data_IF_208042897543
#
_entry.id   IF_208042897543
#
_cell.length_a   1.000
_cell.length_b   1.000
_cell.length_c   1.000
_cell.angle_alpha   90.00
_cell.angle_beta   90.00
_cell.angle_gamma   90.00
#
_symmetry.space_group_name_H-M   'P 1'
#
loop_
_entity.id
_entity.type
_entity.pdbx_description
1 polymer ?
#
# COMPACT_ATOMS: atom_id res chain seq x y z
N UNK A 1 -29.73 -14.09 -21.33
CA UNK A 1 -28.53 -14.72 -20.65
C UNK A 1 -27.35 -13.85 -19.66
N UNK A 2 -27.11 -13.77 -18.79
CA UNK A 2 -26.02 -13.03 -18.19
C UNK A 2 -24.91 -12.87 -18.46
N UNK A 3 -24.39 -12.07 -18.36
CA UNK A 3 -22.83 -11.79 -19.21
C UNK A 3 -21.92 -12.55 -18.29
N UNK A 4 -21.16 -13.87 -18.81
CA UNK A 4 -20.28 -14.14 -17.85
C UNK A 4 -19.21 -13.74 -16.99
N UNK A 5 -18.69 -12.79 -17.56
CA UNK A 5 -17.89 -11.89 -17.52
C UNK A 5 -18.29 -10.65 -16.07
N UNK A 6 -19.19 -10.62 -15.91
CA UNK A 6 -19.88 -9.39 -14.98
C UNK A 6 -20.46 -10.23 -13.97
N UNK A 7 -21.23 -11.83 -14.21
CA UNK A 7 -21.21 -12.71 -12.70
C UNK A 7 -19.89 -12.89 -12.70
N UNK A 8 -18.88 -13.37 -13.08
CA UNK A 8 -17.75 -13.55 -12.62
C UNK A 8 -16.58 -12.25 -11.78
N UNK A 9 -17.28 -10.88 -12.23
CA UNK A 9 -16.39 -9.73 -11.29
C UNK A 9 -17.44 -9.63 -10.24
N UNK A 10 -18.74 -9.65 -10.53
CA UNK A 10 -19.75 -9.89 -8.76
C UNK A 10 -19.56 -10.99 -7.65
N UNK A 11 -18.91 -12.08 -8.49
CA UNK A 11 -18.52 -13.08 -7.43
C UNK A 11 -17.25 -12.76 -6.70
N UNK A 12 -15.86 -12.11 -7.50
CA UNK A 12 -14.99 -11.82 -7.33
C UNK A 12 -14.89 -11.06 -6.34
N UNK A 13 -16.05 -9.73 -6.40
CA UNK A 13 -15.34 -8.67 -4.90
C UNK A 13 -16.38 -9.47 -3.88
N UNK A 14 -17.56 -10.27 -3.51
CA UNK A 14 -18.24 -10.51 -2.87
C UNK A 14 -17.42 -11.73 -2.08
N UNK A 15 -16.51 -12.58 -2.79
CA UNK A 15 -15.68 -13.56 -1.99
C UNK A 15 -14.85 -12.81 -1.57
N UNK A 16 -14.07 -11.86 -2.26
CA UNK A 16 -12.94 -10.44 -1.86
C UNK A 16 -12.96 -10.11 -0.22
N UNK A 17 -14.26 -9.73 -0.15
CA UNK A 17 -14.77 -8.66 0.93
C UNK A 17 -15.35 -10.47 1.99
N UNK A 18 -15.82 -11.39 1.83
CA UNK A 18 -15.38 -12.30 2.91
C UNK A 18 -14.27 -12.66 3.24
N UNK A 19 -13.22 -12.58 2.16
CA UNK A 19 -12.23 -12.92 2.75
C UNK A 19 -11.41 -11.70 3.64
N UNK A 20 -11.67 -10.57 3.28
CA UNK A 20 -11.09 -9.58 4.45
C UNK A 20 -12.25 -9.71 5.55
N UNK A 21 -13.17 -9.86 5.83
CA UNK A 21 -13.80 -10.12 7.03
C UNK A 21 -13.25 -11.12 7.51
N UNK A 22 -12.72 -11.96 7.09
CA UNK A 22 -11.93 -13.48 8.39
C UNK A 22 -10.75 -13.41 8.17
N UNK A 23 -9.69 -12.72 6.88
CA UNK A 23 -8.29 -12.54 7.29
C UNK A 23 -7.75 -11.10 7.43
N UNK A 24 -8.85 -10.13 7.61
CA UNK A 24 -8.41 -9.03 7.87
C UNK A 24 -8.00 -8.32 6.92
N UNK A 25 -7.50 -7.38 6.74
CA UNK A 25 -7.41 -6.14 5.04
C UNK A 25 -5.52 -6.68 4.90
N UNK A 26 -5.41 -7.66 5.21
CA UNK A 26 -3.51 -8.50 5.25
C UNK A 26 -4.34 -9.34 3.70
N UNK A 27 -5.61 -9.80 3.66
CA UNK A 27 -5.56 -10.35 2.67
C UNK A 27 -5.06 -9.66 1.23
N UNK A 28 -3.41 -9.84 1.00
CA UNK A 28 -3.16 -9.78 -0.31
C UNK A 28 -3.99 -9.51 -1.40
N UNK A 29 -3.39 -8.96 -2.24
CA UNK A 29 -3.36 -8.61 -3.59
C UNK A 29 -3.94 -10.03 -4.47
N UNK A 30 -4.91 -10.22 -5.20
CA UNK A 30 -5.12 -11.08 -5.58
C UNK A 30 -5.70 -11.49 -7.11
N UNK A 31 -5.19 -12.28 -7.93
CA UNK A 31 -6.01 -12.49 -9.30
C UNK A 31 -6.73 -13.75 -9.21
N UNK A 32 -8.05 -13.58 -10.02
CA UNK A 32 -8.41 -14.51 -10.20
C UNK A 32 -8.75 -14.66 -11.81
N UNK A 33 -8.63 -16.11 -12.63
CA UNK A 33 -9.11 -16.32 -13.94
C UNK A 33 -10.27 -16.75 -14.06
N UNK A 34 -11.06 -15.99 -15.03
CA UNK A 34 -11.79 -17.12 -15.45
C UNK A 34 -11.95 -17.46 -16.76
N UNK A 35 -11.96 -19.24 -16.52
CA UNK A 35 -11.98 -19.66 -17.77
C UNK A 35 -13.39 -20.07 -18.57
N UNK A 36 -13.74 -20.23 -19.75
CA UNK A 36 -14.67 -20.57 -20.01
C UNK A 36 -14.83 -21.72 -21.52
N UNK A 37 -15.15 -22.74 -21.16
CA UNK A 37 -15.55 -23.75 -22.53
C UNK A 37 -15.96 -23.57 -23.95
N UNK A 38 -15.30 -23.38 -24.79
CA UNK A 38 -15.80 -23.40 -25.73
C UNK A 38 -16.90 -24.36 -26.39
N UNK A 39 -17.13 -25.24 -26.04
CA UNK A 39 -18.29 -26.04 -26.33
C UNK A 39 -19.13 -25.91 -25.41
N UNK A 40 -19.35 -26.33 -24.79
CA UNK A 40 -20.11 -26.44 -23.25
C UNK A 40 -20.47 -25.22 -22.54
N UNK A 41 -20.21 -24.01 -22.83
CA UNK A 41 -20.17 -23.13 -22.30
C UNK A 41 -20.23 -22.95 -20.63
N UNK A 42 -19.75 -24.02 -20.09
CA UNK A 42 -18.94 -24.30 -18.93
C UNK A 42 -18.07 -23.62 -18.06
N UNK A 43 -17.92 -22.88 -17.03
CA UNK A 43 -16.95 -21.87 -16.76
C UNK A 43 -16.08 -22.62 -15.61
N UNK A 44 -14.79 -22.10 -15.63
CA UNK A 44 -14.16 -22.00 -14.08
C UNK A 44 -13.45 -21.02 -13.87
N UNK A 45 -13.36 -20.77 -12.41
CA UNK A 45 -12.56 -19.76 -12.00
C UNK A 45 -11.24 -20.17 -11.16
N UNK A 46 -10.32 -19.72 -11.55
CA UNK A 46 -9.08 -20.33 -10.62
C UNK A 46 -8.65 -19.29 -9.79
N UNK A 47 -8.28 -18.92 -8.99
CA UNK A 47 -7.69 -18.58 -8.14
C UNK A 47 -6.00 -18.58 -7.87
N UNK A 48 -5.59 -17.00 -7.79
CA UNK A 48 -4.25 -16.81 -7.68
C UNK A 48 -4.02 -16.32 -6.79
N UNK A 49 -3.26 -16.64 -5.66
CA UNK A 49 -1.93 -15.62 -4.93
C UNK A 49 -1.06 -15.22 -6.39
N UNK A 50 -0.99 -13.88 -6.31
CA UNK A 50 0.42 -13.01 -6.48
C UNK A 50 1.25 -13.33 -5.70
N UNK A 51 2.43 -13.69 -6.01
CA UNK A 51 3.47 -14.16 -5.24
C UNK A 51 4.22 -12.99 -4.36
N UNK A 52 3.96 -11.53 -5.03
CA UNK A 52 4.88 -10.75 -4.04
C UNK A 52 3.39 -9.44 -4.26
N UNK A 53 4.23 -8.45 -3.25
CA UNK A 53 2.92 -7.63 -3.10
C UNK A 53 3.37 -6.14 -4.17
N UNK A 54 1.83 -5.40 -4.87
CA UNK A 54 2.26 -4.92 -5.98
C UNK A 54 3.19 -3.78 -5.67
N UNK A 55 4.44 -3.88 -6.15
CA UNK A 55 5.60 -2.62 -5.63
C UNK A 55 6.26 -2.34 -7.06
N UNK A 56 6.78 -0.97 -7.17
CA UNK A 56 7.36 -0.46 -8.50
C UNK A 56 6.86 0.44 -9.21
N UNK A 57 7.26 1.02 -10.47
CA UNK A 57 6.27 2.24 -11.18
C UNK A 57 5.14 1.25 -11.61
N UNK A 58 3.82 2.04 -11.17
CA UNK A 58 2.35 1.55 -11.82
C UNK A 58 2.23 1.20 -13.18
N UNK A 59 3.17 1.93 -14.45
CA UNK A 59 3.32 1.49 -15.57
C UNK A 59 3.84 0.10 -15.78
N UNK A 60 5.62 -0.45 -15.17
CA UNK A 60 5.70 -1.45 -15.25
C UNK A 60 5.38 -2.51 -14.57
N UNK A 61 4.25 -2.29 -13.15
CA UNK A 61 3.14 -3.03 -13.06
C UNK A 61 2.03 -3.33 -13.95
N UNK A 62 1.50 -2.29 -14.22
CA UNK A 62 0.42 -3.21 -15.73
C UNK A 62 0.71 -3.63 -17.08
N UNK A 63 2.15 -3.24 -16.99
CA UNK A 63 2.69 -4.40 -18.34
C UNK A 63 3.49 -5.65 -17.48
N UNK A 64 4.15 -5.69 -16.46
CA UNK A 64 4.01 -7.05 -15.72
C UNK A 64 2.96 -7.81 -15.76
N UNK A 65 1.79 -7.44 -15.34
CA UNK A 65 0.85 -8.61 -15.04
C UNK A 65 -0.25 -8.94 -16.52
N UNK A 66 0.03 -7.89 -17.79
CA UNK A 66 -0.38 -8.06 -18.68
C UNK A 66 0.92 -8.93 -20.03
N UNK A 67 1.67 -8.93 -19.06
CA UNK A 67 2.51 -9.59 -20.34
C UNK A 67 2.82 -10.92 -18.92
N UNK A 68 3.02 -11.36 -18.08
CA UNK A 68 3.98 -12.26 -17.49
C UNK A 68 3.09 -13.00 -16.98
N UNK A 69 1.71 -12.61 -15.99
CA UNK A 69 0.85 -13.33 -15.20
C UNK A 69 -0.22 -13.66 -16.57
N UNK A 70 -1.04 -12.58 -17.16
CA UNK A 70 -1.96 -12.98 -17.61
C UNK A 70 -1.45 -13.83 -19.19
N UNK A 71 -0.17 -13.34 -19.66
CA UNK A 71 0.21 -14.36 -21.12
C UNK A 71 0.72 -15.85 -20.61
N UNK A 72 0.43 -16.61 -19.13
CA UNK A 72 0.85 -17.62 -18.45
C UNK A 72 -0.25 -18.26 -18.62
N UNK A 73 -1.39 -17.82 -18.21
CA UNK A 73 -2.86 -18.31 -18.12
C UNK A 73 -3.69 -18.14 -19.36
N UNK A 74 -3.13 -17.72 -20.19
CA UNK A 74 -4.29 -17.72 -21.36
C UNK A 74 -3.30 -19.21 -22.25
N UNK A 75 -1.95 -19.62 -21.74
CA UNK A 75 -1.64 -20.87 -22.31
C UNK A 75 -1.93 -21.57 -21.73
N UNK A 76 -2.65 -21.93 -20.44
CA UNK A 76 -3.49 -23.19 -19.81
C UNK A 76 -4.31 -23.61 -20.67
N UNK A 77 -4.16 -23.78 -21.93
CA UNK A 77 -4.96 -24.95 -22.64
C UNK A 77 -4.69 -26.41 -22.16
N UNK A 78 -5.66 -26.90 -21.49
CA UNK A 78 -5.26 -28.20 -21.28
C UNK A 78 -5.35 -29.49 -22.16
N UNK A 79 -4.02 -29.98 -22.86
CA UNK A 79 -3.50 -30.76 -23.64
C UNK A 79 -4.47 -32.34 -24.01
N UNK A 80 -5.26 -32.46 -22.85
CA UNK A 80 -5.91 -33.64 -22.47
C UNK A 80 -7.12 -34.18 -23.29
N UNK A 81 -7.82 -33.27 -23.83
CA UNK A 81 -9.32 -33.32 -24.76
C UNK A 81 -9.77 -32.19 -24.75
N UNK A 82 -9.81 -32.54 -26.38
CA UNK A 82 -10.75 -31.59 -27.45
C UNK A 82 -12.52 -31.06 -26.86
N UNK A 83 -12.98 -31.81 -26.01
CA UNK A 83 -13.88 -31.42 -25.41
C UNK A 83 -14.27 -30.80 -24.29
N UNK A 84 -12.82 -30.40 -24.10
CA UNK A 84 -12.66 -29.82 -22.23
C UNK A 84 -11.87 -28.63 -22.24
N UNK A 85 -11.53 -28.22 -23.52
CA UNK A 85 -10.74 -27.15 -24.02
C UNK A 85 -11.59 -25.85 -23.18
N UNK A 86 -11.07 -25.42 -22.12
CA UNK A 86 -11.03 -24.01 -21.40
C UNK A 86 -9.84 -22.60 -21.70
N UNK A 87 -10.67 -21.82 -21.72
CA UNK A 87 -9.94 -20.26 -22.34
C UNK A 87 -10.12 -19.41 -21.67
N UNK A 88 -9.00 -18.91 -21.25
CA UNK A 88 -8.86 -17.69 -20.58
C UNK A 88 -9.82 -16.48 -21.26
N UNK A 89 -10.91 -16.13 -20.45
CA UNK A 89 -11.76 -15.18 -21.24
C UNK A 89 -11.76 -13.74 -20.49
N UNK A 90 -11.28 -13.64 -19.19
CA UNK A 90 -10.74 -12.29 -18.76
C UNK A 90 -10.11 -12.62 -17.09
N UNK A 91 -9.04 -11.95 -16.47
CA UNK A 91 -8.95 -11.85 -15.67
C UNK A 91 -8.92 -10.54 -14.99
N UNK A 92 -8.91 -10.64 -13.79
CA UNK A 92 -8.94 -9.51 -11.99
C UNK A 92 -8.09 -9.95 -11.48
N UNK A 93 -7.71 -8.26 -11.07
CA UNK A 93 -6.60 -8.31 -10.48
C UNK A 93 -7.01 -7.14 -9.19
N UNK A 94 -7.10 -7.02 -7.86
CA UNK A 94 -7.61 -6.02 -7.29
C UNK A 94 -6.31 -6.10 -6.07
N UNK A 95 -5.93 -4.50 -5.40
CA UNK A 95 -5.43 -4.53 -4.86
C UNK A 95 -6.20 -3.98 -3.46
N UNK A 96 -5.85 -3.99 -2.66
CA UNK A 96 -6.81 -3.93 -1.24
C UNK A 96 -5.80 -3.12 0.08
N UNK A 97 -6.45 -2.03 0.36
CA UNK A 97 -5.84 -1.02 0.97
C UNK A 97 -6.64 -0.81 2.57
N UNK A 98 -7.23 -1.00 3.82
CA UNK A 98 -7.87 -0.86 4.21
C UNK A 98 -8.79 0.32 4.53
N UNK A 99 -7.47 1.38 4.49
CA UNK A 99 -8.27 2.89 4.53
C UNK A 99 -8.89 3.26 3.61
N UNK A 100 -9.02 2.57 2.05
CA UNK A 100 -9.78 3.28 1.11
C UNK A 100 -10.54 1.86 0.44
N UNK A 101 -10.62 0.80 0.68
CA UNK A 101 -11.02 -0.21 0.08
C UNK A 101 -10.20 -0.67 -1.41
N UNK A 102 -11.01 -1.01 -2.19
CA UNK A 102 -10.07 -1.48 -3.51
C UNK A 102 -9.62 -0.01 -4.47
N UNK A 103 -8.88 -0.03 -3.86
CA UNK A 103 -7.81 1.39 -3.77
C UNK A 103 -7.76 1.48 -5.46
N UNK A 104 -7.62 -0.02 -6.33
CA UNK A 104 -6.71 -0.42 -7.80
C UNK A 104 -7.34 -1.66 -8.08
N UNK A 105 -8.41 -1.74 -9.07
CA UNK A 105 -8.84 -3.17 -9.83
C UNK A 105 -8.43 -3.08 -11.56
N UNK A 106 -7.99 -4.15 -11.91
CA UNK A 106 -7.62 -4.28 -13.26
C UNK A 106 -8.41 -5.51 -13.78
N UNK A 107 -8.94 -5.33 -15.17
CA UNK A 107 -9.86 -6.45 -15.82
C UNK A 107 -8.44 -6.40 -17.16
N UNK A 108 -8.20 -8.00 -17.50
CA UNK A 108 -7.55 -7.96 -18.45
C UNK A 108 -8.59 -8.82 -19.22
N UNK A 109 -8.87 -8.87 -20.97
CA UNK A 109 -9.23 -9.58 -21.34
C UNK A 109 -8.19 -10.40 -22.45
N UNK A 110 -8.59 -10.80 -23.48
CA UNK A 110 -7.71 -11.59 -24.10
C UNK A 110 -6.73 -10.81 -25.30
N UNK A 111 -7.15 -9.41 -25.29
CA UNK A 111 -5.47 -8.37 -25.74
C UNK A 111 -5.16 -7.65 -25.31
N UNK A 112 -5.35 -7.77 -23.47
CA UNK A 112 -4.47 -7.34 -22.80
C UNK A 112 -5.20 -6.27 -21.92
N UNK A 113 -5.00 -5.42 -20.47
CA UNK A 113 -5.89 -4.55 -19.90
C UNK A 113 -6.80 -3.94 -21.06
N UNK A 114 -8.07 -4.13 -20.18
CA UNK A 114 -9.40 -3.75 -20.56
C UNK A 114 -10.25 -2.81 -19.98
N UNK A 115 -9.83 -2.74 -18.70
CA UNK A 115 -10.59 -1.88 -17.65
C UNK A 115 -9.77 -1.28 -16.28
N UNK A 116 -9.64 -0.26 -15.89
CA UNK A 116 -9.51 -0.14 -14.53
C UNK A 116 -10.85 0.20 -13.91
N UNK A 117 -10.76 0.40 -12.48
CA UNK A 117 -11.66 1.15 -11.48
C UNK A 117 -10.94 0.80 -10.24
N UNK A 118 -12.02 2.15 -9.33
CA UNK A 118 -11.77 1.82 -7.87
C UNK A 118 -12.98 1.30 -7.47
N UNK A 119 -13.48 0.68 -6.33
CA UNK A 119 -14.59 0.24 -5.43
C UNK A 119 -14.07 0.65 -4.65
N UNK A 120 -14.91 1.93 -3.52
CA UNK A 120 -15.11 2.21 -2.60
C UNK A 120 -15.51 1.71 -1.37
N UNK A 121 -15.10 1.58 -0.24
CA UNK A 121 -15.56 1.49 0.81
C UNK A 121 -17.48 1.13 0.90
N UNK A 122 -18.46 2.30 -0.02
CA UNK A 122 -19.60 1.67 -0.15
C UNK A 122 -19.95 1.28 -1.07
N UNK A 123 -18.97 -0.02 -1.98
CA UNK A 123 -19.08 -0.75 -3.48
C UNK A 123 -19.62 0.47 -4.40
N UNK A 124 -18.89 1.59 -4.31
CA UNK A 124 -19.46 2.38 -5.81
C UNK A 124 -18.19 2.32 -6.33
N UNK A 125 -18.50 1.55 -7.58
CA UNK A 125 -17.06 1.27 -8.64
C UNK A 125 -17.15 2.71 -9.36
N UNK A 126 -16.05 3.42 -9.53
CA UNK A 126 -15.55 4.65 -10.44
C UNK A 126 -14.52 4.25 -11.36
N UNK A 127 -14.82 4.26 -12.85
CA UNK A 127 -13.98 3.75 -13.70
C UNK A 127 -12.64 4.34 -13.82
N UNK A 128 -11.67 4.03 -14.56
CA UNK A 128 -10.17 5.08 -14.36
C UNK A 128 -9.99 4.84 -15.38
N UNK A 129 -8.93 5.53 -15.92
CA UNK A 129 -7.93 5.40 -17.05
C UNK A 129 -6.80 4.71 -16.86
N UNK A 130 -5.91 3.98 -17.48
CA UNK A 130 -4.79 3.35 -17.13
C UNK A 130 -4.01 4.07 -16.52
N UNK A 131 -3.46 4.37 -15.16
CA UNK A 131 -2.79 5.35 -15.51
C UNK A 131 -1.15 4.81 -15.71
N UNK A 132 -0.39 5.92 -16.66
CA UNK A 132 1.08 5.63 -16.77
C UNK A 132 2.32 6.08 -16.21
N UNK A 133 1.72 6.74 -14.83
CA UNK A 133 2.90 7.41 -13.99
C UNK A 133 2.17 7.23 -12.44
N UNK A 134 2.97 7.35 -11.16
CA UNK A 134 2.51 7.44 -9.72
C UNK A 134 1.85 8.44 -9.56
N UNK A 135 1.94 9.69 -10.05
CA UNK A 135 1.05 10.94 -10.11
C UNK A 135 -0.10 11.13 -10.88
N UNK A 136 -0.16 10.46 -11.77
CA UNK A 136 -1.59 10.23 -12.50
C UNK A 136 -2.86 9.39 -11.73
N UNK A 137 -1.98 8.54 -11.05
CA UNK A 137 -2.52 6.92 -9.92
C UNK A 137 -2.94 7.78 -9.03
N UNK A 138 -2.29 9.00 -8.29
CA UNK A 138 -2.64 9.46 -7.01
C UNK A 138 -3.44 10.52 -7.37
N UNK A 139 -3.80 11.47 -8.55
CA UNK A 139 -4.73 12.00 -8.85
C UNK A 139 -5.82 11.48 -9.41
N UNK A 140 -5.99 10.25 -9.41
CA UNK A 140 -7.24 9.12 -9.79
C UNK A 140 -7.75 8.99 -8.54
N UNK A 141 -6.92 8.17 -7.94
CA UNK A 141 -7.20 7.60 -6.38
C UNK A 141 -7.25 8.18 -5.18
N UNK A 142 -6.34 9.46 -5.03
CA UNK A 142 -6.02 9.98 -4.09
C UNK A 142 -5.21 9.41 -3.18
N UNK A 143 -4.45 8.72 -3.68
CA UNK A 143 -2.89 8.24 -2.60
C UNK A 143 -2.03 7.20 -3.89
N UNK A 144 -1.01 6.98 -3.56
CA UNK A 144 0.18 6.55 -4.18
C UNK A 144 -0.16 4.78 -4.29
N UNK A 145 0.22 4.10 -5.62
CA UNK A 145 0.69 2.93 -6.00
C UNK A 145 1.84 2.22 -5.37
N UNK A 146 2.79 2.96 -5.50
CA UNK A 146 4.22 2.57 -4.16
C UNK A 146 4.63 4.19 -4.14
N UNK A 147 4.59 4.66 -2.90
CA UNK A 147 5.30 5.76 -2.34
C UNK A 147 6.57 5.78 -2.49
N UNK A 148 7.63 5.01 -2.53
CA UNK A 148 8.64 4.98 -3.31
C UNK A 148 9.07 5.25 -4.16
N UNK A 149 8.27 4.93 -5.03
CA UNK A 149 8.17 5.21 -6.70
C UNK A 149 8.19 6.73 -6.52
N UNK A 150 7.26 7.25 -6.14
CA UNK A 150 6.64 8.90 -5.76
C UNK A 150 7.70 9.40 -5.27
N UNK A 151 8.54 8.74 -4.37
CA UNK A 151 9.89 9.72 -3.90
C UNK A 151 10.78 9.84 -5.22
N UNK A 152 11.20 8.76 -6.33
CA UNK A 152 11.78 8.56 -6.64
C UNK A 152 11.54 10.25 -8.14
N UNK A 153 10.31 9.96 -8.44
CA UNK A 153 9.79 10.99 -9.06
C UNK A 153 9.64 12.25 -8.15
N UNK A 154 9.88 12.65 -7.36
CA UNK A 154 10.18 13.96 -6.41
C UNK A 154 11.27 14.22 -6.82
N UNK A 155 12.41 13.43 -6.52
CA UNK A 155 14.08 13.70 -6.55
C UNK A 155 14.11 14.28 -8.32
N UNK A 156 13.54 13.12 -9.35
CA UNK A 156 13.63 13.17 -10.01
C UNK A 156 13.56 14.74 -10.88
N UNK A 157 11.98 14.71 -10.56
CA UNK A 157 11.35 16.78 -10.95
C UNK A 157 12.69 17.79 -10.24
N UNK A 158 12.87 17.34 -9.04
CA UNK A 158 13.82 18.36 -7.90
C UNK A 158 14.89 18.61 -9.18
N UNK A 159 15.91 17.22 -9.39
CA UNK A 159 16.99 17.58 -10.05
C UNK A 159 16.63 18.45 -11.77
N UNK A 160 15.97 17.84 -12.28
CA UNK A 160 15.21 18.46 -13.48
C UNK A 160 14.91 19.86 -13.56
N UNK A 161 14.02 20.45 -12.20
CA UNK A 161 13.71 21.86 -12.46
C UNK A 161 14.78 22.70 -11.69
N UNK A 162 15.50 22.11 -10.56
CA UNK A 162 15.97 22.74 -9.84
C UNK A 162 15.13 23.67 -8.67
N UNK A 163 14.01 23.02 -8.78
CA UNK A 163 13.03 23.54 -7.76
C UNK A 163 12.79 22.67 -6.80
N UNK A 164 12.14 22.87 -5.64
CA UNK A 164 11.80 21.79 -4.75
C UNK A 164 10.63 21.43 -5.76
N UNK A 165 9.89 19.91 -4.98
CA UNK A 165 8.40 19.09 -5.03
C UNK A 165 8.38 18.02 -3.61
N UNK A 166 6.75 18.82 -4.15
CA UNK A 166 6.14 17.91 -2.82
C UNK A 166 5.02 17.22 -3.38
N UNK A 167 4.30 16.27 -2.88
CA UNK A 167 3.39 15.39 -2.61
C UNK A 167 2.83 15.23 -0.87
N UNK A 168 1.38 15.72 -1.23
CA UNK A 168 0.37 15.02 0.05
C UNK A 168 0.13 13.16 -0.59
N UNK A 169 0.37 12.64 0.46
CA UNK A 169 0.56 10.90 0.40
C UNK A 169 -0.49 10.44 0.54
N UNK A 170 -1.37 11.20 2.13
CA UNK A 170 -2.77 11.15 2.46
C UNK A 170 -2.85 12.59 3.50
N UNK A 171 -4.14 12.63 4.11
CA UNK A 171 -4.18 13.50 5.38
C UNK A 171 -3.25 13.34 6.11
N UNK A 172 -2.22 14.70 6.53
CA UNK A 172 -1.96 15.13 7.44
C UNK A 172 -0.44 13.91 7.33
N UNK A 173 0.24 13.59 6.04
CA UNK A 173 1.29 12.92 5.38
C UNK A 173 2.11 13.74 4.49
N UNK A 174 2.70 14.49 4.16
CA UNK A 174 3.65 15.14 3.26
C UNK A 174 4.74 14.99 2.88
N UNK A 175 5.33 14.30 1.70
CA UNK A 175 6.40 14.16 1.43
C UNK A 175 6.66 15.08 0.37
N UNK A 176 9.01 15.54 0.33
CA UNK A 176 8.81 15.77 -0.77
C UNK A 176 10.56 16.17 -0.49
N UNK A 177 10.66 16.69 -2.12
CA UNK A 177 11.96 16.56 -2.28
C UNK A 177 13.14 18.46 -2.18
N UNK A 178 13.92 18.74 -1.90
CA UNK A 178 14.09 20.17 -2.05
C UNK A 178 15.60 20.11 -2.53
N UNK A 179 15.87 21.30 -3.55
CA UNK A 179 17.46 21.24 -3.72
C UNK A 179 18.57 21.31 -2.35
N UNK A 180 19.52 20.41 -2.65
CA UNK A 180 20.33 20.53 -1.29
C UNK A 180 21.51 21.27 -1.29
N UNK A 181 22.02 21.29 -0.55
CA UNK A 181 23.74 22.36 -0.25
C UNK A 181 24.67 21.14 0.60
N UNK A 182 25.34 20.48 -1.09
CA UNK A 182 26.61 19.72 -0.56
C UNK A 182 27.22 20.29 0.31
N UNK A 183 27.80 19.31 1.75
CA UNK A 183 28.50 19.40 2.43
C UNK A 183 27.79 20.37 3.79
N UNK A 184 26.41 20.22 3.72
CA UNK A 184 25.36 21.13 5.01
C UNK A 184 25.10 20.27 5.63
N UNK A 185 25.46 20.56 6.75
CA UNK A 185 25.63 19.25 8.32
C UNK A 185 24.13 19.37 8.67
N UNK A 186 23.40 20.90 8.72
CA UNK A 186 21.86 20.52 9.16
C UNK A 186 21.23 21.12 8.44
N UNK A 187 20.38 20.89 7.79
CA UNK A 187 19.22 20.65 6.16
C UNK A 187 18.21 21.59 7.23
N UNK A 188 17.42 21.21 8.55
CA UNK A 188 16.62 21.36 9.27
C UNK A 188 16.66 22.84 9.60
N UNK A 189 17.68 23.83 10.23
CA UNK A 189 17.97 24.79 9.98
C UNK A 189 18.17 25.93 9.05
N UNK A 190 18.52 25.51 7.95
CA UNK A 190 18.35 26.39 6.52
C UNK A 190 16.73 27.01 6.45
N UNK A 191 17.02 28.17 6.46
CA UNK A 191 16.04 29.30 6.36
C UNK A 191 15.72 29.55 4.08
N UNK A 192 14.29 28.59 3.70
CA UNK A 192 14.21 28.23 2.63
C UNK A 192 12.91 29.18 2.44
N UNK A 193 12.75 30.08 1.27
CA UNK A 193 11.94 30.76 1.26
C UNK A 193 10.61 29.75 0.47
N UNK A 194 11.20 28.63 -0.48
CA UNK A 194 10.32 28.64 -1.47
C UNK A 194 9.84 26.96 -0.55
N UNK A 195 10.47 26.36 0.17
CA UNK A 195 9.88 25.43 1.41
C UNK A 195 8.88 26.21 2.45
N UNK A 196 9.13 27.29 2.64
CA UNK A 196 7.11 28.36 3.24
C UNK A 196 6.64 28.61 2.37
N UNK A 197 7.04 28.59 1.37
CA UNK A 197 5.55 28.99 0.48
C UNK A 197 5.00 27.69 0.09
N UNK A 198 5.75 26.41 -0.17
CA UNK A 198 5.02 25.00 -0.38
C UNK A 198 4.37 25.12 0.54
N UNK A 199 5.08 25.10 1.98
CA UNK A 199 4.31 24.75 3.21
C UNK A 199 2.55 25.46 3.61
N UNK A 200 2.79 27.19 3.04
CA UNK A 200 1.69 27.70 3.13
C UNK A 200 0.46 27.38 2.58
N UNK A 201 0.53 26.71 1.33
CA UNK A 201 -0.64 26.03 0.75
C UNK A 201 -0.98 24.73 1.49
N UNK A 202 -0.68 23.91 2.74
CA UNK A 202 -1.10 22.91 3.61
C UNK A 202 -1.53 23.31 4.75
N UNK A 203 -1.65 24.86 4.66
CA UNK A 203 -2.12 25.81 6.10
C UNK A 203 -3.17 25.53 6.79
N UNK A 204 -3.75 24.45 6.96
CA UNK A 204 -4.98 24.64 8.20
C UNK A 204 -4.80 23.62 9.11
N UNK A 205 -3.92 22.76 8.80
CA UNK A 205 -3.74 21.52 9.41
C UNK A 205 -2.42 21.33 10.40
N UNK A 206 -2.63 20.79 11.91
CA UNK A 206 -0.95 20.94 12.63
C UNK A 206 -0.17 19.70 12.36
N UNK A 207 1.10 19.86 11.39
CA UNK A 207 1.95 18.83 11.50
C UNK A 207 2.55 18.86 13.12
N UNK A 208 2.92 17.97 13.38
CA UNK A 208 3.41 17.82 14.87
C UNK A 208 4.80 17.28 14.30
N UNK A 209 5.06 16.93 12.96
CA UNK A 209 6.41 16.30 12.74
C UNK A 209 6.96 16.84 11.63
N UNK A 210 8.28 17.11 11.10
CA UNK A 210 9.50 17.63 10.32
C UNK A 210 10.56 16.77 10.44
N UNK A 211 10.55 15.72 9.51
CA UNK A 211 11.86 15.13 9.38
C UNK A 211 13.11 15.02 8.24
N UNK A 212 14.01 14.80 8.31
CA UNK A 212 14.64 15.28 7.20
C UNK A 212 15.52 13.51 7.00
N UNK A 213 15.32 12.84 5.82
CA UNK A 213 16.01 11.42 5.58
C UNK A 213 16.78 11.08 5.62
N UNK A 214 18.07 12.26 4.81
CA UNK A 214 19.13 12.19 4.53
C UNK A 214 20.25 12.78 5.14
N UNK A 215 20.10 13.26 6.88
CA UNK A 215 21.10 13.91 7.75
C UNK A 215 21.94 12.59 7.89
N UNK A 216 23.04 12.79 8.52
CA UNK A 216 24.26 12.17 8.91
C UNK A 216 23.74 11.32 10.07
N UNK A 217 22.47 11.41 10.75
CA UNK A 217 21.66 10.52 11.92
C UNK A 217 20.95 9.33 11.55
N UNK A 218 20.74 9.58 9.99
CA UNK A 218 19.96 8.90 9.23
C UNK A 218 21.03 7.56 9.01
N UNK A 219 22.50 7.72 9.12
CA UNK A 219 23.05 6.64 9.12
C UNK A 219 23.31 5.26 10.35
N UNK A 220 22.30 5.96 11.29
CA UNK A 220 22.77 4.84 12.36
C UNK A 220 20.78 4.28 12.33
N UNK A 221 20.31 3.95 10.99
CA UNK A 221 19.07 3.38 10.79
C UNK A 221 19.66 2.10 10.32
N UNK A 222 18.92 0.85 10.32
CA UNK A 222 19.34 0.07 9.67
C UNK A 222 18.81 0.12 8.24
N UNK A 223 19.82 -0.51 6.93
CA UNK A 223 19.91 -0.40 5.85
C UNK A 223 18.79 -0.53 5.11
N UNK A 224 17.96 -1.29 5.52
CA UNK A 224 16.82 -2.31 4.72
C UNK A 224 15.25 -0.72 5.15
N UNK A 225 15.59 0.16 5.81
CA UNK A 225 14.78 1.45 6.01
C UNK A 225 15.45 2.70 5.58
N UNK A 226 16.59 2.51 4.63
CA UNK A 226 17.03 4.33 4.49
C UNK A 226 16.93 3.86 3.22
N UNK A 227 16.67 5.26 2.38
CA UNK A 227 16.71 5.81 0.96
C UNK A 227 17.55 5.43 0.00
N UNK A 228 18.73 4.90 0.11
CA UNK A 228 19.25 3.98 -1.10
C UNK A 228 19.02 2.75 -1.56
N UNK A 229 18.29 2.10 -0.78
CA UNK A 229 17.91 0.64 -0.58
C UNK A 229 16.34 1.01 -1.44
N UNK A 230 15.89 1.94 -1.21
CA UNK A 230 13.94 1.92 -1.84
C UNK A 230 14.41 3.43 -2.83
N UNK A 231 15.30 4.07 -3.46
CA UNK A 231 14.98 5.45 -4.23
C UNK A 231 16.37 4.97 -5.55
N UNK A 232 17.00 3.80 -5.75
CA UNK A 232 17.08 3.02 -6.91
C UNK A 232 18.20 4.74 -7.11
N UNK A 233 17.90 4.74 -8.70
CA UNK A 233 18.56 5.36 -9.75
C UNK A 233 18.68 6.93 -8.83
N UNK A 234 17.66 7.58 -7.97
CA UNK A 234 17.92 8.58 -7.66
C UNK A 234 18.83 8.72 -6.09
N UNK A 235 19.16 7.67 -6.09
CA UNK A 235 20.59 7.78 -4.43
C UNK A 235 21.32 8.30 -4.61
N UNK A 236 21.91 8.69 -5.97
CA UNK A 236 23.48 9.73 -6.23
C UNK A 236 23.39 11.02 -6.13
N UNK A 237 22.11 11.43 -6.36
CA UNK A 237 21.81 12.74 -6.20
C UNK A 237 21.44 13.52 -4.79
N UNK A 238 21.05 12.45 -3.94
CA UNK A 238 20.79 12.63 -2.51
C UNK A 238 21.90 12.07 -1.47
N UNK A 239 22.68 11.37 -2.06
CA UNK A 239 23.95 10.84 -1.59
C UNK A 239 25.17 12.47 -1.65
N UNK A 240 24.62 13.03 -2.73
CA UNK A 240 25.88 13.92 -2.94
C UNK A 240 25.35 15.08 -1.89
N UNK A 241 23.95 15.12 -1.67
CA UNK A 241 23.80 16.67 -0.91
C UNK A 241 23.03 17.30 -1.79
N UNK A 242 22.83 16.95 -3.48
CA UNK A 242 22.33 18.08 -4.42
C UNK A 242 20.71 18.02 -4.01
N UNK A 243 20.43 17.01 -3.36
CA UNK A 243 18.47 16.78 -3.04
C UNK A 243 18.89 16.49 -1.54
N UNK A 244 17.87 17.22 -0.94
CA UNK A 244 17.22 16.89 0.64
C UNK A 244 16.14 16.56 0.73
N UNK A 245 15.72 15.14 1.13
CA UNK A 245 14.76 14.56 1.25
C UNK A 245 13.67 15.14 2.61
N UNK A 246 12.47 15.38 2.77
CA UNK A 246 11.95 15.79 4.23
C UNK A 246 10.23 14.94 4.12
N UNK A 247 9.58 15.03 5.20
CA UNK A 247 8.46 14.59 5.55
C UNK A 247 7.96 14.96 6.73
N UNK A 248 6.94 15.53 6.09
CA UNK A 248 5.94 16.37 7.15
C UNK A 248 4.64 15.72 7.35
N UNK A 249 4.37 15.13 9.01
CA UNK A 249 3.84 14.21 9.61
C UNK A 249 3.03 14.61 10.78
N UNK A 250 1.41 14.31 10.60
CA UNK A 250 0.93 14.54 12.01
C UNK A 250 1.34 12.69 12.35
N UNK A 251 1.67 12.78 13.81
CA UNK A 251 2.03 11.66 14.28
C UNK A 251 0.24 11.09 14.69
N UNK A 252 -0.58 11.81 15.29
CA UNK A 252 -2.10 11.34 15.54
C UNK A 252 -2.53 10.62 14.07
N UNK A 253 -2.05 10.90 12.97
CA UNK A 253 -2.87 10.29 11.76
C UNK A 253 -1.70 8.15 11.37
N UNK A 254 -0.81 8.50 11.98
CA UNK A 254 -0.06 7.56 12.15
C UNK A 254 -0.90 6.75 13.56
N UNK A 255 -1.19 7.03 14.57
CA UNK A 255 -2.05 6.60 15.76
C UNK A 255 -3.28 5.95 15.18
N UNK A 256 -3.86 6.65 14.62
CA UNK A 256 -5.10 5.88 13.78
C UNK A 256 -4.99 5.05 12.96
N UNK A 257 -4.32 4.69 11.98
CA UNK A 257 -4.06 3.78 11.55
C UNK A 257 -3.76 2.35 12.24
N UNK A 258 -2.87 2.79 13.53
CA UNK A 258 -2.71 1.75 13.90
C UNK A 258 -4.26 1.28 14.75
N UNK A 259 -4.88 2.32 14.70
CA UNK A 259 -5.89 2.04 15.52
C UNK A 259 -7.16 0.63 14.64
N UNK A 260 -6.90 1.66 13.12
CA UNK A 260 -8.16 0.62 12.02
C UNK A 260 -6.95 -0.65 11.80
N UNK A 261 -6.03 -0.86 12.32
CA UNK A 261 -5.36 -1.48 11.58
C UNK A 261 -5.84 -2.87 13.28
N UNK A 262 -6.01 -2.78 14.20
CA UNK A 262 -6.17 -3.73 15.48
C UNK A 262 -7.73 -3.65 15.60
N UNK A 263 -8.44 -2.46 15.27
CA UNK A 263 -9.85 -2.71 14.93
C UNK A 263 -10.22 -3.82 13.70
N UNK A 264 -9.58 -4.00 12.63
CA UNK A 264 -10.01 -5.20 11.86
C UNK A 264 -9.75 -6.13 12.48
N UNK A 265 -8.93 -6.21 14.02
CA UNK A 265 -8.74 -7.79 13.76
C UNK A 265 -9.62 -7.85 15.90
N UNK A 266 -10.38 -7.03 15.81
CA UNK A 266 -10.90 -6.91 16.60
C UNK A 266 -10.66 -6.51 18.03
N UNK A 267 -9.57 -6.28 18.12
CA UNK A 267 -8.16 -5.29 19.36
C UNK A 267 -8.86 -3.79 19.71
N UNK A 268 -8.75 -3.53 20.77
CA UNK A 268 -8.90 -1.86 20.94
C UNK A 268 -7.60 -1.46 21.79
N UNK A 269 -7.09 -0.30 21.08
CA UNK A 269 -6.32 0.29 20.98
C UNK A 269 -6.40 1.46 21.95
N UNK A 270 -5.45 2.13 22.99
CA UNK A 270 -5.80 2.95 23.78
C UNK A 270 -4.15 3.60 24.01
N UNK A 271 -4.07 4.94 24.04
CA UNK A 271 -2.59 5.48 24.38
C UNK A 271 -3.05 5.62 25.83
N UNK A 272 -2.01 5.62 26.73
CA UNK A 272 -1.57 5.02 28.34
C UNK A 272 -0.51 5.71 28.58
N UNK A 273 0.59 6.50 28.07
CA UNK A 273 1.21 7.61 28.19
C UNK A 273 1.82 7.90 27.15
N UNK A 274 2.72 9.19 27.14
CA UNK A 274 3.57 9.98 26.06
C UNK A 274 3.98 8.77 24.98
N UNK A 275 4.20 8.62 23.64
CA UNK A 275 4.65 7.94 22.66
C UNK A 275 4.04 6.40 23.05
N UNK A 276 3.30 5.94 23.92
CA UNK A 276 2.89 4.39 23.94
C UNK A 276 1.41 4.09 23.72
N UNK A 277 1.25 2.82 23.17
CA UNK A 277 -0.39 2.36 23.14
C UNK A 277 -0.55 1.05 23.89
N UNK A 278 -1.46 0.65 24.29
CA UNK A 278 -1.76 0.05 24.92
C UNK A 278 -3.13 -1.07 23.81
N UNK A 279 -2.49 -2.32 23.34
CA UNK A 279 -3.52 -3.42 22.80
C UNK A 279 -4.32 -4.24 23.40
N UNK A 280 -5.52 -4.00 22.97
CA UNK A 280 -6.17 -5.46 24.19
C UNK A 280 -6.95 -6.27 23.24
N UNK A 281 -7.46 -7.35 23.23
CA UNK A 281 -8.17 -8.67 22.71
C UNK A 281 -8.56 -9.72 24.22
N UNK A 282 -10.18 -8.84 24.13
CA UNK A 282 -10.58 -9.89 25.36
C UNK A 282 -9.99 -9.14 27.07
N UNK A 283 -9.55 -10.43 27.48
CA UNK A 283 -8.45 -9.91 28.88
C UNK A 283 -7.30 -10.02 28.55
N UNK A 284 -6.65 -10.07 27.37
CA UNK A 284 -5.18 -9.71 27.50
C UNK A 284 -4.82 -8.47 26.86
N UNK A 285 -3.77 -7.98 27.11
CA UNK A 285 -3.40 -6.80 26.72
C UNK A 285 -1.80 -6.75 26.95
N UNK A 286 -1.12 -5.75 25.77
CA UNK A 286 0.24 -5.46 26.16
C UNK A 286 0.63 -4.02 25.69
N UNK A 287 1.50 -3.46 26.45
CA UNK A 287 2.09 -2.22 25.67
C UNK A 287 3.35 -1.90 25.24
N UNK A 288 2.76 -1.03 23.92
CA UNK A 288 4.17 -0.96 23.24
C UNK A 288 4.01 0.54 22.62
N UNK A 289 5.75 0.70 22.40
CA UNK A 289 5.96 2.19 22.21
C UNK A 289 5.79 2.50 20.74
N UNK A 290 5.15 3.62 19.66
CA UNK A 290 5.29 3.81 18.70
C UNK A 290 5.63 5.03 17.90
N UNK A 291 6.10 5.72 18.60
CA UNK A 291 7.08 6.64 17.80
C UNK A 291 8.30 6.28 17.57
N UNK A 292 9.08 5.36 17.52
CA UNK A 292 9.86 4.92 17.15
C UNK A 292 9.38 3.87 15.44
N UNK A 293 8.31 2.79 15.59
CA UNK A 293 7.79 2.67 14.40
C UNK A 293 7.46 3.60 13.67
N UNK A 294 6.70 5.58 13.95
CA UNK A 294 6.25 6.06 13.18
C UNK A 294 7.57 6.65 12.66
N UNK A 295 9.06 6.93 13.24
CA UNK A 295 9.91 7.56 12.57
C UNK A 295 10.41 6.33 11.27
N UNK A 296 10.70 5.51 11.62
CA UNK A 296 10.98 4.69 10.58
C UNK A 296 9.88 4.36 9.66
N UNK A 297 8.62 4.33 9.95
CA UNK A 297 7.67 4.22 8.40
C UNK A 297 8.44 5.54 7.74
N UNK A 298 8.50 6.81 8.12
CA UNK A 298 9.14 7.72 7.14
C UNK A 298 10.62 7.16 6.67
N UNK A 299 11.19 7.34 6.96
CA UNK A 299 12.37 6.52 6.74
C UNK A 299 12.11 5.43 5.82
N UNK A 300 11.56 4.46 6.05
CA UNK A 300 11.68 3.24 4.96
C UNK A 300 10.49 3.74 3.63
N UNK A 301 10.16 5.06 3.75
CA UNK A 301 9.43 5.29 2.27
C UNK A 301 8.06 4.71 2.33
N UNK A 302 7.87 4.50 3.61
CA UNK A 302 5.97 3.92 3.31
C UNK A 302 4.55 4.72 3.70
N UNK A 303 4.08 4.74 3.52
CA UNK A 303 2.70 5.35 3.87
C UNK A 303 2.60 4.63 5.58
N UNK A 304 1.25 5.31 6.25
CA UNK A 304 1.10 5.30 7.73
C UNK A 304 0.40 3.85 7.87
N UNK A 305 -0.22 3.38 6.58
CA UNK A 305 -1.09 1.97 6.98
C UNK A 305 -0.12 1.05 6.84
N UNK A 306 0.70 1.36 5.71
CA UNK A 306 1.73 0.42 5.65
C UNK A 306 2.61 -0.20 6.67
N UNK A 307 3.13 1.04 7.02
CA UNK A 307 4.04 1.52 8.74
C UNK A 307 3.61 0.87 9.53
N UNK A 308 2.22 0.63 10.00
CA UNK A 308 1.42 0.35 11.00
C UNK A 308 1.17 -0.95 10.88
N UNK A 309 0.75 -1.54 9.65
CA UNK A 309 1.22 -3.63 9.18
C UNK A 309 2.51 -3.77 9.44
N UNK A 310 3.64 -2.97 8.60
CA UNK A 310 5.17 -3.39 8.87
C UNK A 310 5.25 -3.66 10.32
N UNK A 311 4.84 -2.91 11.35
CA UNK A 311 5.39 -2.77 12.74
C UNK A 311 4.62 -2.96 13.76
N UNK A 312 3.43 -3.24 13.72
CA UNK A 312 2.53 -3.32 14.69
C UNK A 312 1.61 -4.68 14.26
N UNK A 313 1.34 -5.31 13.07
CA UNK A 313 1.16 -6.43 12.47
C UNK A 313 1.34 -7.64 13.34
N UNK A 314 2.98 -7.93 13.71
CA UNK A 314 3.50 -8.93 14.82
C UNK A 314 2.60 -9.02 16.17
N UNK A 315 2.66 -8.18 16.62
CA UNK A 315 2.39 -7.43 17.87
C UNK A 315 0.98 -7.63 17.99
N UNK A 316 0.19 -7.71 17.23
CA UNK A 316 -1.44 -7.91 16.83
C UNK A 316 -1.79 -9.25 16.41
N UNK A 317 -0.96 -9.78 15.74
CA UNK A 317 -0.71 -11.58 15.72
C UNK A 317 -0.16 -12.08 17.09
N UNK A 318 0.12 -11.72 17.49
CA UNK A 318 0.65 -12.42 18.96
C UNK A 318 -0.40 -12.08 19.81
N UNK A 319 -0.92 -10.96 19.83
CA UNK A 319 -2.41 -10.94 20.86
C UNK A 319 -3.54 -12.03 20.56
N UNK A 320 -3.65 -11.95 19.49
CA UNK A 320 -4.64 -12.80 18.17
C UNK A 320 -4.16 -14.72 18.84
N UNK A 321 -3.20 -14.86 18.67
CA UNK A 321 -2.71 -16.03 19.27
C UNK A 321 -2.75 -16.59 20.24
N UNK A 322 -2.26 -15.78 21.64
CA UNK A 322 -2.91 -15.42 22.34
C UNK A 322 -4.10 -15.90 22.99
N UNK A 323 -5.03 -14.37 22.22
CA UNK A 323 -6.40 -14.91 22.76
C UNK A 323 -7.40 -16.23 22.18
N UNK A 324 -6.63 -16.49 21.35
CA UNK A 324 -7.55 -17.68 20.42
C UNK A 324 -7.05 -19.46 21.60
N UNK A 325 -6.04 -19.06 22.27
CA UNK A 325 -5.55 -20.31 22.83
C UNK A 325 -6.15 -20.27 23.96
N UNK A 326 -6.46 -18.86 24.61
CA UNK A 326 -6.83 -18.60 26.19
C UNK A 326 -8.40 -19.17 25.75
N UNK A 327 -8.73 -19.19 25.06
CA UNK A 327 -10.58 -18.84 24.30
C UNK A 327 -10.53 -20.63 24.61
N UNK A 328 -9.47 -21.41 23.60
CA UNK A 328 -9.60 -22.53 23.99
C UNK A 328 -9.48 -23.76 25.01
N UNK A 329 -8.57 -23.16 26.39
CA UNK A 329 -8.08 -23.15 27.45
C UNK A 329 -9.41 -23.51 27.90
N UNK A 330 -9.94 -22.06 28.25
CA UNK A 330 -11.64 -21.99 28.96
C UNK A 330 -12.51 -22.69 28.55
N UNK A 331 -12.60 -23.20 27.29
CA UNK A 331 -13.42 -24.36 26.56
C UNK A 331 -12.94 -25.73 26.87
N UNK A 332 -11.89 -26.09 27.14
CA UNK A 332 -11.67 -27.12 27.63
C UNK A 332 -11.69 -27.32 29.20
N UNK A 333 -11.52 -26.25 30.23
CA UNK A 333 -11.29 -25.99 31.76
C UNK A 333 -13.36 -25.86 31.69
N UNK A 334 -13.86 -25.41 30.95
CA UNK A 334 -14.90 -25.45 31.46
C UNK A 334 -16.05 -26.74 31.79
N UNK A 335 -16.42 -26.91 32.77
CA UNK A 335 -16.55 -28.16 33.40
C UNK A 335 -18.08 -28.61 33.04
#
# INVERSE_FOLDING_TARGET
MSDPVAAFRHAFFAERRALIGRLGPEAFDQGQVLYTCALTGRQLVVQDAFPEPATGAIGAFVQRVASDWWATRRQFAGEADPGTRFEATAGLYARYLPAVGFDWCLELGPEGPARAWRVDGRERATALALPPDEDTFRDQTGTFFDLREAWAGLVARTVATGQGAVAEVQPGYVVGARVGVPGDPDPAQREDPDFMEHFSAWDPREYDTLEFLNTPETAALPEAWRWPEWLGAGAGAVAAGEVELFALADSTAFVEAIKDLAAARGADVREVADEELRLSRGPLSMQIEWARPFLRTLHAGLGFAEGARTFFQPALASLDEGFELLTALRARLAP
#
